data_IF_013904989358
#
_entry.id   IF_013904989358
#
_cell.length_a   1.000
_cell.length_b   1.000
_cell.length_c   1.000
_cell.angle_alpha   90.00
_cell.angle_beta   90.00
_cell.angle_gamma   90.00
#
_symmetry.space_group_name_H-M   'P 1'
#
loop_
_entity.id
_entity.type
_entity.pdbx_description
1 polymer ?
#
# COMPACT_ATOMS: atom_id res chain seq x y z
N UNK A 1 10.49 -43.31 11.94
CA UNK A 1 9.76 -42.08 13.60
C UNK A 1 8.95 -41.15 12.78
N UNK A 2 7.89 -41.05 12.98
CA UNK A 2 7.05 -40.33 12.49
C UNK A 2 7.45 -38.78 13.49
N UNK A 3 8.41 -37.99 12.48
CA UNK A 3 8.32 -36.47 13.02
C UNK A 3 7.23 -35.78 14.05
N UNK A 4 6.75 -35.67 14.76
CA UNK A 4 5.83 -35.22 15.57
C UNK A 4 6.22 -33.94 15.30
N UNK A 5 5.12 -33.01 14.95
CA UNK A 5 5.40 -31.41 14.66
C UNK A 5 5.59 -30.84 16.16
N UNK A 6 5.11 -31.60 17.03
CA UNK A 6 5.49 -30.73 18.48
C UNK A 6 7.14 -31.40 19.12
N UNK A 7 8.01 -31.62 18.29
CA UNK A 7 9.38 -31.69 18.52
C UNK A 7 9.97 -30.08 18.51
N UNK A 8 10.78 -29.94 19.60
CA UNK A 8 11.35 -28.70 19.39
C UNK A 8 12.15 -28.34 18.66
N UNK A 9 13.00 -29.24 18.03
CA UNK A 9 13.99 -29.31 16.99
C UNK A 9 13.26 -28.60 15.52
N UNK A 10 12.11 -29.83 14.96
CA UNK A 10 11.39 -29.18 14.20
C UNK A 10 10.98 -27.81 14.17
N UNK A 11 10.23 -27.69 15.47
CA UNK A 11 9.58 -25.96 15.36
C UNK A 11 10.41 -24.80 15.41
N UNK A 12 11.95 -25.23 15.69
CA UNK A 12 13.17 -24.70 15.40
C UNK A 12 13.28 -24.05 14.46
N UNK A 13 13.58 -25.54 13.32
CA UNK A 13 14.08 -25.73 11.49
C UNK A 13 12.89 -24.92 11.02
N UNK A 14 11.90 -24.93 11.58
CA UNK A 14 10.82 -24.70 11.06
C UNK A 14 10.11 -23.10 10.79
N UNK A 15 10.21 -22.58 11.72
CA UNK A 15 10.91 -20.85 12.11
C UNK A 15 11.73 -20.44 11.62
N UNK A 16 12.63 -21.30 11.73
CA UNK A 16 13.99 -20.41 10.75
C UNK A 16 13.70 -20.44 9.18
N UNK A 17 13.53 -21.72 8.70
CA UNK A 17 13.48 -21.89 7.47
C UNK A 17 12.12 -21.02 6.53
N UNK A 18 10.79 -20.71 7.63
CA UNK A 18 9.79 -20.02 7.64
C UNK A 18 10.14 -18.28 7.26
N UNK A 19 11.12 -17.96 8.17
CA UNK A 19 11.53 -16.95 8.32
C UNK A 19 12.86 -16.15 6.83
N UNK A 20 13.88 -16.90 6.63
CA UNK A 20 14.41 -16.85 5.84
C UNK A 20 13.39 -16.83 4.63
N UNK A 21 12.39 -17.98 4.34
CA UNK A 21 11.57 -17.52 3.02
C UNK A 21 10.97 -16.61 3.28
N UNK A 22 10.24 -15.90 3.98
CA UNK A 22 9.54 -14.56 4.32
C UNK A 22 10.37 -13.71 3.87
N UNK A 23 11.62 -13.50 4.25
CA UNK A 23 12.83 -12.47 3.84
C UNK A 23 12.84 -12.42 2.50
N UNK A 24 13.30 -13.06 1.66
CA UNK A 24 13.12 -13.78 0.46
C UNK A 24 12.08 -12.71 -0.38
N UNK A 25 11.02 -13.25 -0.06
CA UNK A 25 9.77 -13.15 -0.97
C UNK A 25 9.39 -11.62 -0.38
N UNK A 26 9.42 -11.04 0.67
CA UNK A 26 9.59 -9.39 0.83
C UNK A 26 11.03 -8.64 -0.09
N UNK A 27 11.88 -9.22 -0.27
CA UNK A 27 12.59 -8.86 -1.37
C UNK A 27 12.35 -9.06 -2.82
N UNK A 28 11.33 -9.69 -2.75
CA UNK A 28 10.70 -10.11 -4.36
C UNK A 28 9.72 -9.24 -4.59
N UNK A 29 8.75 -9.12 -3.24
CA UNK A 29 7.47 -8.38 -3.61
C UNK A 29 7.64 -7.02 -3.79
N UNK A 30 7.05 -6.30 -4.30
CA UNK A 30 6.43 -5.09 -4.36
C UNK A 30 6.07 -4.52 -3.23
N UNK A 31 6.83 -4.26 -2.31
CA UNK A 31 6.43 -3.71 -0.82
C UNK A 31 5.66 -2.43 -1.02
N UNK A 32 6.44 -1.33 -1.86
CA UNK A 32 6.16 0.05 -2.03
C UNK A 32 4.65 -0.17 -2.69
N UNK A 33 4.23 -1.12 -3.63
CA UNK A 33 2.50 -0.69 -4.09
C UNK A 33 1.87 -1.73 -2.99
N UNK A 34 2.21 -2.78 -2.58
CA UNK A 34 1.65 -3.41 -1.03
C UNK A 34 1.02 -2.20 0.00
N UNK A 35 2.16 -1.40 0.26
CA UNK A 35 1.63 -0.44 1.20
C UNK A 35 0.36 0.50 0.79
N UNK A 36 0.84 0.96 -0.28
CA UNK A 36 -0.19 1.66 -1.20
C UNK A 36 -1.65 1.54 -1.31
N UNK A 37 -1.58 0.18 -2.01
CA UNK A 37 -3.13 -0.64 -1.82
C UNK A 37 -3.76 -0.37 -0.52
N UNK A 38 -2.94 -1.27 0.24
CA UNK A 38 -3.14 -1.22 1.79
C UNK A 38 -4.14 0.14 2.05
N UNK A 39 -3.17 1.27 1.83
CA UNK A 39 -3.60 2.77 2.21
C UNK A 39 -4.98 3.17 1.68
N UNK A 40 -5.09 2.40 0.01
CA UNK A 40 -6.25 2.53 -0.41
C UNK A 40 -7.89 1.56 -0.46
N UNK A 41 -7.34 0.72 0.53
CA UNK A 41 -8.60 -0.25 0.89
C UNK A 41 -9.27 0.81 2.33
N UNK A 42 -10.05 0.64 2.37
CA UNK A 42 -11.54 0.99 3.25
C UNK A 42 -10.73 0.94 4.18
N UNK A 43 -10.91 -0.75 4.93
CA UNK A 43 -10.79 -1.50 5.50
C UNK A 43 -9.90 -1.47 6.72
N UNK A 44 -8.44 -0.85 6.26
CA UNK A 44 -7.27 -0.03 6.49
C UNK A 44 -7.28 1.27 7.19
N UNK A 45 -8.46 1.66 7.90
CA UNK A 45 -7.88 2.50 8.50
C UNK A 45 -6.66 3.60 8.69
N UNK A 46 -6.40 4.92 8.54
CA UNK A 46 -5.06 5.43 8.73
C UNK A 46 -3.86 4.94 8.48
N UNK A 47 -3.86 3.85 7.86
CA UNK A 47 -2.54 2.89 7.59
C UNK A 47 -2.33 2.47 9.05
N UNK A 48 -2.83 1.65 9.91
CA UNK A 48 -2.51 1.37 11.43
C UNK A 48 -2.06 0.53 11.03
N UNK A 49 -1.77 -0.66 10.19
CA UNK A 49 -1.25 -1.50 9.94
C UNK A 49 0.13 -1.65 9.73
N UNK A 50 0.64 -0.31 9.55
CA UNK A 50 2.14 0.28 9.31
C UNK A 50 2.52 1.21 10.96
N UNK A 51 3.98 0.96 10.99
CA UNK A 51 4.60 1.62 12.25
C UNK A 51 4.06 3.27 11.88
N UNK A 52 4.26 4.03 12.81
CA UNK A 52 3.84 5.40 12.97
C UNK A 52 4.95 6.23 12.18
N UNK A 53 5.84 5.96 11.86
CA UNK A 53 7.40 6.65 11.85
C UNK A 53 7.08 6.78 9.39
N UNK A 54 6.96 5.44 9.10
CA UNK A 54 6.16 4.80 7.86
C UNK A 54 5.23 5.80 7.11
N UNK A 55 4.22 5.99 7.91
CA UNK A 55 2.81 6.52 7.50
C UNK A 55 3.07 7.69 7.13
N UNK A 56 3.86 8.75 7.56
CA UNK A 56 4.41 9.82 7.01
C UNK A 56 4.96 10.40 5.05
N UNK A 57 6.28 8.99 5.38
CA UNK A 57 6.99 8.57 4.14
C UNK A 57 5.55 8.23 3.14
N UNK A 58 5.34 7.70 3.25
CA UNK A 58 3.89 6.66 2.33
C UNK A 58 2.76 7.85 1.95
N UNK A 59 2.39 8.52 2.55
CA UNK A 59 1.37 9.82 2.65
C UNK A 59 2.32 10.84 1.56
N UNK A 60 3.37 11.45 1.65
CA UNK A 60 4.66 11.95 0.48
C UNK A 60 4.43 11.45 -0.68
N UNK A 61 4.80 10.09 -0.67
CA UNK A 61 4.67 9.00 -1.93
C UNK A 61 3.74 9.15 -2.37
N UNK A 62 2.67 8.86 -2.16
CA UNK A 62 1.11 9.40 -2.39
C UNK A 62 0.63 10.72 -3.32
N UNK A 63 1.69 11.65 -2.06
CA UNK A 63 1.11 12.75 -2.34
C UNK A 63 1.75 13.17 -4.29
N UNK A 64 2.77 12.67 -4.03
CA UNK A 64 3.84 12.46 -5.12
C UNK A 64 3.61 12.06 -6.56
N UNK A 65 2.71 10.53 -5.95
CA UNK A 65 2.08 10.05 -7.45
C UNK A 65 0.73 10.65 -8.00
N UNK A 66 0.36 11.00 -7.26
CA UNK A 66 -1.28 12.28 -7.37
C UNK A 66 -0.87 12.99 -8.08
N UNK A 67 0.41 14.10 -7.65
CA UNK A 67 0.73 15.53 -8.53
C UNK A 67 1.04 14.64 -9.94
N UNK A 68 1.85 13.76 -9.94
CA UNK A 68 2.15 13.31 -11.35
C UNK A 68 0.64 13.02 -12.09
N UNK A 69 0.04 11.92 -11.78
CA UNK A 69 -1.28 11.14 -12.15
C UNK A 69 -2.50 12.70 -12.79
N UNK A 70 -2.42 13.20 -11.83
CA UNK A 70 -3.54 14.66 -11.89
C UNK A 70 -2.76 15.03 -13.24
N UNK A 71 -3.47 15.43 -14.54
CA UNK A 71 -2.69 16.75 -15.30
C UNK A 71 -2.36 17.68 -14.85
N UNK A 72 -0.98 18.38 -14.30
CA UNK A 72 -0.53 19.64 -14.24
C UNK A 72 -1.47 20.54 -14.75
N UNK A 73 -2.49 21.28 -14.67
CA UNK A 73 -3.64 22.02 -15.42
C UNK A 73 -2.54 23.15 -16.01
N UNK A 74 -3.01 22.57 -17.25
CA UNK A 74 -2.66 23.53 -17.87
C UNK A 74 -4.02 24.08 -19.04
N UNK A 75 -4.29 25.63 -18.79
CA UNK A 75 -5.19 26.31 -19.29
C UNK A 75 -5.44 26.00 -20.44
N UNK A 76 -6.47 25.27 -21.52
CA UNK A 76 -6.67 24.84 -22.22
C UNK A 76 -5.73 23.69 -23.23
N UNK A 77 -6.30 22.94 -24.55
CA UNK A 77 -7.35 22.82 -24.92
C UNK A 77 -7.46 21.40 -25.46
N UNK A 78 -8.66 20.60 -26.05
CA UNK A 78 -9.08 19.41 -26.84
C UNK A 78 -7.60 18.81 -27.36
N UNK A 79 -7.63 17.40 -26.93
CA UNK A 79 -7.93 16.36 -27.69
C UNK A 79 -7.83 14.98 -27.41
N UNK A 80 -8.77 14.09 -27.20
CA UNK A 80 -8.40 12.40 -27.37
C UNK A 80 -7.18 11.90 -26.57
N UNK A 81 -7.57 11.60 -26.02
CA UNK A 81 -7.26 9.57 -26.17
C UNK A 81 -7.79 8.82 -24.82
N UNK A 82 -8.37 8.04 -24.43
CA UNK A 82 -8.83 7.32 -23.19
C UNK A 82 -8.54 7.01 -22.05
N UNK A 83 -8.25 7.92 -21.18
CA UNK A 83 -7.45 7.38 -20.18
C UNK A 83 -7.62 6.11 -19.28
N UNK A 84 -6.68 5.66 -19.25
CA UNK A 84 -6.45 4.16 -18.68
C UNK A 84 -7.42 3.94 -17.40
N UNK A 85 -8.37 3.08 -17.70
CA UNK A 85 -9.52 2.95 -16.51
C UNK A 85 -8.97 2.66 -15.20
N UNK A 86 -8.14 1.39 -15.14
CA UNK A 86 -7.17 1.70 -13.57
C UNK A 86 -6.40 3.13 -13.52
N UNK A 87 -5.84 4.00 -13.51
CA UNK A 87 -5.41 5.49 -13.06
C UNK A 87 -6.35 6.11 -13.16
N UNK A 88 -7.38 6.20 -13.52
CA UNK A 88 -8.50 7.00 -13.18
C UNK A 88 -9.75 6.66 -11.61
N UNK A 89 -9.41 5.44 -11.85
CA UNK A 89 -10.02 4.69 -10.56
C UNK A 89 -9.21 5.03 -9.34
N UNK A 90 -7.68 4.41 -9.38
CA UNK A 90 -6.71 5.00 -8.72
C UNK A 90 -6.70 6.30 -7.62
N UNK A 91 -7.14 7.65 -8.50
CA UNK A 91 -6.76 9.13 -8.44
C UNK A 91 -8.66 9.10 -7.86
N UNK A 92 -9.16 8.23 -7.90
CA UNK A 92 -11.06 8.50 -7.08
C UNK A 92 -10.90 8.12 -6.07
N UNK A 93 -10.22 6.78 -6.13
CA UNK A 93 -9.91 6.48 -4.77
C UNK A 93 -9.31 6.86 -3.66
N UNK A 94 -8.12 7.79 -3.92
CA UNK A 94 -7.22 8.25 -3.34
C UNK A 94 -7.96 9.47 -3.06
N UNK A 95 -9.13 10.51 -3.70
CA UNK A 95 -9.47 11.67 -3.43
C UNK A 95 -10.49 11.10 -2.40
N UNK A 96 -11.36 9.56 -2.44
CA UNK A 96 -11.78 9.52 -1.06
C UNK A 96 -11.24 9.24 0.16
N UNK A 97 -10.20 8.96 0.03
CA UNK A 97 -9.75 8.45 1.49
C UNK A 97 -9.42 9.63 1.91
N UNK A 98 -8.75 10.95 0.83
CA UNK A 98 -8.75 12.66 1.43
C UNK A 98 -9.80 13.20 2.18
N UNK A 99 -10.55 13.04 1.31
CA UNK A 99 -12.05 13.22 2.11
C UNK A 99 -12.40 13.16 3.56
N UNK A 100 -12.29 11.51 3.48
CA UNK A 100 -12.90 11.36 4.64
C UNK A 100 -11.66 11.23 5.98
N UNK A 101 -10.25 11.40 5.59
CA UNK A 101 -9.65 11.93 6.91
C UNK A 101 -10.01 13.58 7.25
N UNK A 102 -9.73 14.42 6.16
CA UNK A 102 -9.96 15.68 6.69
C UNK A 102 -11.65 15.75 7.26
N UNK A 103 -12.63 14.83 6.95
CA UNK A 103 -13.70 14.82 7.80
C UNK A 103 -13.26 14.51 9.24
N UNK A 104 -12.73 13.44 9.21
CA UNK A 104 -12.10 13.13 11.04
C UNK A 104 -11.20 14.11 11.88
N UNK A 105 -10.74 15.14 11.00
CA UNK A 105 -9.43 15.80 12.05
C UNK A 105 -10.86 16.91 12.20
N UNK A 106 -11.79 17.16 11.90
CA UNK A 106 -12.47 18.52 12.26
C UNK A 106 -13.79 18.10 12.85
N UNK A 107 -13.88 16.91 13.67
CA UNK A 107 -14.41 16.17 15.00
C UNK A 107 -13.47 15.77 16.13
#
# INVERSE_FOLDING_TARGET
MESSEDDPGFILNFKQTFTLDMEKRKDETNSTWLKISTALDPRFKDLKCLHRSERAELWALFAGILKEMLPQQPVQTATSEPPQKKAALLVALILNLMMRRTVLKNL
#
